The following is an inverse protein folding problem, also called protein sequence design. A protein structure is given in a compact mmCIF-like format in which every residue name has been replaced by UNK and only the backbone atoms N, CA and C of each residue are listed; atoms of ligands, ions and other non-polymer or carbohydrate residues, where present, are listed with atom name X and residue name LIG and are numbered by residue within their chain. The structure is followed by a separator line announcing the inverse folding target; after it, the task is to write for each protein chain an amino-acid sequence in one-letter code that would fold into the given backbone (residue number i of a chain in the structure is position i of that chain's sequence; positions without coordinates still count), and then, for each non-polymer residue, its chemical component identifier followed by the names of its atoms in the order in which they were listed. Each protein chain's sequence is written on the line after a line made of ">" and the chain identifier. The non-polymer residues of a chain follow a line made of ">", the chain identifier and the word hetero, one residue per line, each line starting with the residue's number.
data_IF_894947539294
#
_entry.id   IF_894947539294
#
_cell.length_a   1.000
_cell.length_b   1.000
_cell.length_c   1.000
_cell.angle_alpha   90.00
_cell.angle_beta   90.00
_cell.angle_gamma   90.00
#
_symmetry.space_group_name_H-M   'P 1'
#
loop_
_entity.id
_entity.type
_entity.pdbx_description
1 polymer ?
#
# COMPACT_ATOMS: atom_id res chain seq x y z
N UNK A 1 -16.18 -4.81 7.28
CA UNK A 1 -14.90 -5.38 6.90
C UNK A 1 -14.95 -6.78 6.47
N UNK A 2 -14.58 -7.38 5.55
CA UNK A 2 -15.16 -9.20 5.22
C UNK A 2 -13.99 -10.09 6.37
N UNK A 3 -14.17 -10.95 7.25
CA UNK A 3 -13.93 -11.66 8.27
C UNK A 3 -13.70 -13.16 7.76
N UNK A 4 -13.57 -13.56 6.81
CA UNK A 4 -12.56 -14.81 5.92
C UNK A 4 -11.17 -14.77 6.64
N UNK A 5 -11.11 -15.69 6.79
CA UNK A 5 -9.40 -15.75 7.67
C UNK A 5 -8.66 -16.29 6.45
N UNK A 6 -9.30 -16.80 5.20
CA UNK A 6 -8.31 -16.76 3.98
C UNK A 6 -8.00 -15.48 2.95
N UNK A 7 -8.53 -14.58 3.50
CA UNK A 7 -9.04 -13.26 2.71
C UNK A 7 -8.54 -12.20 3.53
N UNK A 8 -7.74 -11.08 2.93
CA UNK A 8 -7.51 -9.60 4.11
C UNK A 8 -9.21 -9.03 3.99
N UNK A 9 -9.30 -8.63 5.29
CA UNK A 9 -10.31 -7.96 6.02
C UNK A 9 -11.29 -6.98 4.81
N UNK A 10 -10.11 -6.08 4.39
CA UNK A 10 -10.64 -5.25 3.35
C UNK A 10 -11.21 -5.80 1.96
N UNK A 11 -10.41 -6.78 1.18
CA UNK A 11 -11.23 -7.06 0.03
C UNK A 11 -12.01 -8.27 -0.23
N UNK A 12 -12.83 -8.64 -0.93
CA UNK A 12 -13.97 -9.71 -1.32
C UNK A 12 -13.07 -10.77 -2.33
N UNK A 13 -12.95 -11.52 -2.29
CA UNK A 13 -13.03 -13.27 -2.93
C UNK A 13 -12.46 -12.60 -4.63
N UNK A 14 -13.73 -11.99 -4.69
CA UNK A 14 -14.29 -11.34 -6.33
C UNK A 14 -13.95 -10.26 -6.88
N UNK A 15 -12.77 -9.98 -5.96
CA UNK A 15 -12.05 -8.15 -6.59
C UNK A 15 -10.40 -8.93 -7.46
N UNK A 16 -10.47 -8.47 -8.36
CA UNK A 16 -9.23 -8.48 -9.21
C UNK A 16 -7.84 -9.42 -8.60
N UNK A 17 -7.58 -8.23 -7.69
CA UNK A 17 -6.45 -8.34 -6.80
C UNK A 17 -6.29 -9.73 -6.10
N UNK A 18 -7.76 -9.88 -5.06
CA UNK A 18 -7.95 -11.23 -4.48
C UNK A 18 -8.19 -12.07 -5.40
N UNK A 19 -8.69 -12.50 -6.30
CA UNK A 19 -8.87 -13.61 -6.85
C UNK A 19 -7.26 -14.09 -7.84
N UNK A 20 -6.82 -12.83 -8.07
CA UNK A 20 -5.12 -13.45 -8.52
C UNK A 20 -4.37 -14.37 -7.16
N UNK A 21 -4.47 -13.64 -6.13
CA UNK A 21 -3.95 -14.42 -4.87
C UNK A 21 -4.66 -15.59 -4.42
N UNK A 22 -5.43 -15.47 -4.58
CA UNK A 22 -6.21 -17.11 -4.22
C UNK A 22 -5.97 -17.90 -5.32
N UNK A 23 -5.56 -17.73 -6.84
CA UNK A 23 -5.48 -18.69 -8.22
C UNK A 23 -4.01 -18.99 -7.68
N UNK A 24 -2.87 -18.53 -6.89
CA UNK A 24 -1.95 -18.88 -7.07
C UNK A 24 -1.76 -19.21 -5.56
N UNK A 25 -2.31 -19.76 -4.49
CA UNK A 25 -2.20 -20.08 -3.20
C UNK A 25 -1.12 -18.98 -2.41
N UNK A 26 -1.71 -17.69 -2.95
CA UNK A 26 -1.55 -16.28 -2.09
C UNK A 26 0.39 -16.45 -2.11
N UNK A 27 1.30 -16.91 -2.98
CA UNK A 27 2.25 -17.13 -3.78
C UNK A 27 2.55 -15.72 -3.90
N UNK A 28 3.50 -14.67 -3.61
CA UNK A 28 3.62 -13.78 -3.72
C UNK A 28 4.42 -14.19 -5.43
N UNK A 29 5.31 -14.55 -5.52
CA UNK A 29 6.49 -15.17 -6.49
C UNK A 29 5.53 -15.08 -7.85
N UNK A 30 4.81 -16.61 -7.55
CA UNK A 30 3.65 -16.79 -9.13
C UNK A 30 2.96 -15.90 -9.09
N UNK A 31 2.31 -14.71 -8.19
CA UNK A 31 1.56 -13.43 -8.57
C UNK A 31 2.12 -12.67 -9.37
N UNK A 32 3.56 -12.35 -9.15
CA UNK A 32 4.46 -11.48 -9.73
C UNK A 32 4.19 -12.00 -11.08
N UNK A 33 5.43 -13.10 -11.25
CA UNK A 33 5.38 -13.84 -12.64
C UNK A 33 4.23 -13.86 -13.51
N UNK A 34 3.22 -14.48 -13.20
CA UNK A 34 1.80 -14.46 -14.24
C UNK A 34 1.26 -13.15 -14.47
N UNK A 35 1.19 -12.38 -13.60
CA UNK A 35 1.24 -10.96 -13.97
C UNK A 35 1.85 -10.22 -15.27
N UNK A 36 3.23 -10.24 -14.75
CA UNK A 36 4.39 -9.98 -15.91
C UNK A 36 4.19 -10.78 -17.02
N UNK A 37 3.92 -12.36 -17.41
CA UNK A 37 4.03 -13.10 -18.37
C UNK A 37 2.36 -12.86 -18.97
N UNK A 38 1.55 -12.14 -18.00
CA UNK A 38 0.10 -11.60 -18.97
C UNK A 38 0.05 -10.54 -19.42
N UNK A 39 0.95 -9.35 -19.10
CA UNK A 39 1.17 -8.54 -19.38
C UNK A 39 2.02 -8.35 -21.06
N UNK A 40 2.65 -9.18 -21.08
CA UNK A 40 3.79 -9.41 -22.07
C UNK A 40 2.99 -9.92 -23.04
N UNK A 41 2.29 -11.56 -22.87
CA UNK A 41 1.49 -12.10 -23.88
C UNK A 41 0.59 -11.07 -24.99
N UNK A 42 0.28 -10.05 -24.00
CA UNK A 42 -0.97 -8.88 -24.26
C UNK A 42 0.04 -7.82 -25.17
N UNK A 43 1.19 -8.11 -25.18
CA UNK A 43 2.30 -7.05 -26.29
C UNK A 43 2.28 -5.83 -24.98
N UNK A 44 2.16 -6.27 -24.80
CA UNK A 44 2.74 -4.60 -22.93
C UNK A 44 4.30 -5.39 -23.37
N UNK A 45 5.21 -4.19 -22.98
CA UNK A 45 6.56 -4.13 -22.40
C UNK A 45 6.40 -3.97 -20.89
N UNK A 46 7.57 -5.46 -20.15
CA UNK A 46 7.73 -4.87 -18.45
C UNK A 46 8.76 -4.63 -18.08
N UNK A 47 9.67 -3.66 -19.03
CA UNK A 47 10.59 -3.34 -18.43
C UNK A 47 10.48 -2.13 -16.86
N UNK A 48 9.75 -1.62 -16.56
CA UNK A 48 9.27 -0.60 -15.75
C UNK A 48 7.74 -1.14 -14.74
N UNK A 49 8.06 -1.79 -13.80
CA UNK A 49 6.82 -2.12 -12.79
C UNK A 49 6.53 -1.21 -12.00
N UNK A 50 5.57 -0.76 -11.46
CA UNK A 50 4.92 -0.29 -10.30
C UNK A 50 4.21 -1.33 -9.68
N UNK A 51 5.04 -2.15 -8.55
CA UNK A 51 4.34 -3.05 -7.36
C UNK A 51 3.68 -2.28 -6.40
N UNK A 52 2.12 -2.36 -6.72
CA UNK A 52 1.56 -2.32 -5.42
C UNK A 52 0.66 -3.58 -4.71
N UNK A 53 1.64 -3.48 -3.69
CA UNK A 53 0.64 -4.47 -2.51
C UNK A 53 -0.33 -4.16 -1.77
N UNK A 54 -1.72 -5.02 -2.37
CA UNK A 54 -3.11 -4.69 -1.58
C UNK A 54 -3.62 -5.85 -0.44
N UNK A 55 -3.79 -5.49 0.90
CA UNK A 55 -4.28 -6.32 1.50
C UNK A 55 -4.57 -5.30 2.70
N UNK A 56 -4.66 -4.18 2.77
CA UNK A 56 -4.93 -3.73 4.01
C UNK A 56 -3.71 -3.10 4.53
N UNK A 57 -3.64 -3.09 6.06
CA UNK A 57 -2.70 -2.54 6.60
C UNK A 57 -1.21 -3.41 6.46
N UNK A 58 -0.50 -2.67 5.67
CA UNK A 58 0.97 -3.81 6.00
C UNK A 58 1.50 -3.48 7.06
N UNK A 59 1.74 -2.83 7.74
CA UNK A 59 2.49 -2.39 8.94
C UNK A 59 1.70 -2.85 9.98
N UNK A 60 0.66 -4.32 9.81
CA UNK A 60 0.12 -4.88 10.87
C UNK A 60 0.65 -6.14 10.69
N UNK A 61 1.45 -6.69 9.68
CA UNK A 61 1.92 -7.57 9.72
C UNK A 61 3.43 -7.91 9.96
N UNK A 62 4.07 -9.20 10.32
CA UNK A 62 5.41 -9.43 11.09
C UNK A 62 6.20 -9.20 10.14
N UNK A 63 7.44 -8.62 10.54
CA UNK A 63 8.67 -8.17 9.80
C UNK A 63 9.34 -8.90 9.19
N UNK A 64 9.82 -10.45 9.48
CA UNK A 64 10.35 -11.53 8.99
C UNK A 64 8.77 -11.62 7.53
N UNK A 65 7.38 -11.74 7.74
CA UNK A 65 6.71 -11.79 6.62
C UNK A 65 6.67 -11.08 5.27
N UNK A 66 7.02 -9.62 5.88
CA UNK A 66 6.96 -8.29 5.05
C UNK A 66 7.82 -9.01 4.09
N UNK A 67 9.42 -8.67 5.06
CA UNK A 67 10.68 -9.17 3.83
C UNK A 67 10.68 -10.43 2.88
N UNK A 68 9.82 -11.37 3.80
CA UNK A 68 9.97 -12.35 2.56
C UNK A 68 9.21 -12.24 1.58
N UNK A 69 7.71 -11.67 1.91
CA UNK A 69 6.85 -11.55 0.77
C UNK A 69 7.40 -10.50 -0.52
N UNK A 70 7.87 -9.54 0.06
CA UNK A 70 8.53 -8.61 -1.04
C UNK A 70 9.66 -9.18 -1.53
N UNK A 71 10.94 -9.81 -0.94
CA UNK A 71 11.77 -10.50 -1.70
C UNK A 71 11.50 -11.40 -2.70
N UNK A 72 10.19 -12.31 -2.50
CA UNK A 72 9.69 -13.01 -3.26
C UNK A 72 9.09 -12.25 -4.15
N UNK A 73 8.52 -11.27 -4.11
CA UNK A 73 8.03 -10.45 -5.78
C UNK A 73 9.05 -9.65 -6.35
N UNK A 74 10.39 -9.62 -5.95
CA UNK A 74 11.66 -9.16 -6.44
C UNK A 74 12.18 -10.26 -6.99
N UNK A 75 12.01 -11.43 -6.46
CA UNK A 75 12.89 -12.78 -7.43
C UNK A 75 11.98 -12.54 -8.65
N UNK A 76 10.57 -13.17 -8.58
CA UNK A 76 10.36 -12.97 -9.92
C UNK A 76 10.41 -11.82 -10.95
N UNK A 77 10.93 -10.48 -10.14
CA UNK A 77 10.71 -9.74 -11.11
C UNK A 77 12.77 -9.72 -12.10
N UNK A 78 13.59 -10.22 -10.90
CA UNK A 78 14.89 -10.75 -11.46
C UNK A 78 14.99 -12.04 -11.91
N UNK A 79 14.05 -12.61 -11.91
CA UNK A 79 14.37 -14.17 -12.75
C UNK A 79 15.23 -15.23 -11.67
N UNK A 80 15.62 -14.89 -10.68
CA UNK A 80 16.45 -15.62 -9.51
C UNK A 80 16.17 -15.27 -8.07
N UNK A 81 16.49 -16.13 -7.59
CA UNK A 81 16.06 -16.09 -5.61
C UNK A 81 17.42 -15.38 -5.13
N UNK A 82 17.06 -14.80 -4.28
CA UNK A 82 17.56 -13.44 -3.67
C UNK A 82 17.88 -14.32 -2.05
N UNK A 83 19.11 -13.93 -1.77
CA UNK A 83 19.17 -15.03 -0.44
C UNK A 83 18.93 -13.71 1.25
N UNK A 84 18.44 -12.49 0.54
CA UNK A 84 17.79 -11.14 1.49
C UNK A 84 16.99 -10.20 0.31
N UNK A 85 16.37 -9.74 1.03
CA UNK A 85 15.49 -8.40 0.29
C UNK A 85 16.48 -7.36 -0.24
N UNK A 86 17.72 -6.84 0.72
CA UNK A 86 18.87 -6.23 0.24
C UNK A 86 19.85 -6.43 -0.91
N UNK A 87 19.58 -8.21 -1.17
CA UNK A 87 20.15 -8.85 -2.51
C UNK A 87 19.44 -8.56 -3.74
N UNK A 88 17.92 -9.17 -3.14
CA UNK A 88 16.94 -8.78 -4.35
C UNK A 88 16.70 -7.17 -5.20
N UNK A 89 16.59 -6.02 -3.94
CA UNK A 89 17.08 -5.15 -4.21
C UNK A 89 17.89 -4.32 -5.42
N UNK A 90 19.35 -4.69 -4.92
CA UNK A 90 20.38 -4.35 -5.90
C UNK A 90 20.01 -5.48 -7.05
N UNK A 91 20.11 -6.39 -7.20
CA UNK A 91 19.73 -6.63 -8.33
C UNK A 91 18.70 -6.51 -9.39
N UNK A 92 17.55 -6.20 -8.72
CA UNK A 92 16.34 -4.95 -9.62
C UNK A 92 17.00 -3.69 -10.25
N UNK A 93 17.96 -3.19 -9.48
CA UNK A 93 18.24 -1.93 -10.26
C UNK A 93 18.81 -2.33 -11.40
N UNK A 94 19.39 -3.27 -12.01
CA UNK A 94 19.93 -3.53 -13.33
C UNK A 94 19.14 -4.77 -14.06
N UNK A 95 18.03 -5.15 -13.48
CA UNK A 95 16.96 -6.25 -14.23
C UNK A 95 16.40 -5.66 -15.48
N UNK A 96 16.38 -6.10 -16.13
CA UNK A 96 14.96 -6.48 -17.29
C UNK A 96 14.14 -6.12 -17.02
N UNK A 97 12.94 -6.64 -16.31
CA UNK A 97 11.63 -5.86 -15.61
C UNK A 97 12.38 -5.30 -14.06
N UNK A 98 12.41 -3.69 -14.35
CA UNK A 98 12.79 -3.20 -13.46
C UNK A 98 11.92 -2.76 -12.36
N UNK A 99 11.41 -2.83 -10.72
CA UNK A 99 10.53 -2.17 -10.30
C UNK A 99 11.05 -0.89 -10.10
N UNK A 100 10.24 0.12 -10.75
CA UNK A 100 10.35 1.89 -10.58
C UNK A 100 9.24 2.25 -9.44
N UNK A 101 8.92 1.58 -8.74
CA UNK A 101 7.68 1.93 -7.59
C UNK A 101 7.28 1.10 -6.97
N UNK A 102 7.67 0.97 -5.74
CA UNK A 102 6.76 0.04 -4.37
C UNK A 102 6.12 1.11 -4.07
N UNK A 103 4.65 0.75 -3.61
CA UNK A 103 3.39 0.99 -3.14
C UNK A 103 2.69 0.30 -1.93
N UNK A 104 2.60 0.37 -0.35
CA UNK A 104 2.36 -0.08 0.26
C UNK A 104 1.36 0.85 0.81
N UNK A 105 0.62 0.45 1.68
CA UNK A 105 -0.60 0.69 2.16
C UNK A 105 -0.52 0.75 4.05
N UNK A 106 -0.71 1.16 4.74
CA UNK A 106 -0.93 1.77 5.78
C UNK A 106 -1.96 2.44 6.12
N UNK A 107 -1.66 2.59 8.13
CA UNK A 107 -2.74 3.87 8.50
C UNK A 107 -1.60 4.81 9.64
N UNK A 108 -2.46 6.21 9.37
CA UNK A 108 -2.42 6.86 10.02
C UNK A 108 -1.36 6.48 11.82
N UNK A 109 -2.22 5.90 12.38
CA UNK A 109 -1.66 5.34 13.66
C UNK A 109 -0.32 4.02 13.89
N UNK A 110 -0.36 4.06 12.75
CA UNK A 110 1.28 2.84 12.51
C UNK A 110 2.32 3.74 11.96
N UNK A 111 1.85 4.56 11.69
CA UNK A 111 3.23 5.68 10.85
C UNK A 111 4.39 6.45 12.15
N UNK A 112 5.57 5.79 12.75
CA UNK A 112 6.69 6.42 13.44
C UNK A 112 8.00 6.16 12.59
N UNK A 113 9.35 6.78 13.37
CA UNK A 113 10.16 6.72 12.32
C UNK A 113 10.56 5.42 12.39
N UNK A 114 10.36 4.45 13.59
CA UNK A 114 10.74 3.02 12.88
C UNK A 114 10.15 1.95 11.64
N UNK A 115 8.91 2.73 11.80
CA UNK A 115 8.17 2.15 10.55
C UNK A 115 8.89 2.58 9.30
N UNK A 116 8.68 4.22 9.16
CA UNK A 116 9.22 5.01 8.13
C UNK A 116 10.41 4.04 7.36
N UNK A 117 11.36 4.18 8.87
CA UNK A 117 13.14 3.72 8.60
C UNK A 117 12.97 2.14 7.82
N UNK A 118 11.93 1.39 8.55
CA UNK A 118 11.46 -0.60 7.58
C UNK A 118 10.89 0.08 6.20
N UNK A 119 10.15 0.49 6.29
CA UNK A 119 9.43 0.78 4.67
C UNK A 119 10.37 1.05 3.52
N UNK A 120 11.42 2.21 4.13
CA UNK A 120 12.09 2.77 3.00
C UNK A 120 13.37 1.24 2.92
N UNK A 121 13.74 0.65 4.09
CA UNK A 121 14.30 -0.54 4.12
C UNK A 121 14.08 -2.09 2.62
N UNK A 122 12.77 -1.99 2.97
CA UNK A 122 11.92 -2.74 2.51
C UNK A 122 12.02 -1.97 0.64
N UNK A 123 12.40 -1.09 0.21
CA UNK A 123 12.36 -0.20 -1.14
C UNK A 123 11.06 0.43 -1.71
N UNK A 124 10.29 0.94 -0.40
CA UNK A 124 8.99 1.66 -0.56
C UNK A 124 8.96 3.05 -0.48
N UNK A 125 8.11 3.28 -2.06
CA UNK A 125 9.08 4.62 -2.69
C UNK A 125 6.93 5.65 -2.52
N UNK A 126 6.29 5.09 -2.42
CA UNK A 126 4.89 5.17 -2.15
C UNK A 126 4.06 4.58 -1.09
N UNK A 127 3.02 5.42 -0.75
CA UNK A 127 2.49 4.86 0.53
C UNK A 127 1.23 5.60 0.77
N UNK A 128 0.24 4.43 0.19
CA UNK A 128 -1.06 4.65 0.55
C UNK A 128 -1.71 4.45 2.05
N UNK A 129 -2.74 5.77 2.27
CA UNK A 129 -2.78 6.06 3.81
C UNK A 129 -3.96 6.20 3.64
N UNK A 130 -5.12 5.45 4.65
CA UNK A 130 -6.81 5.21 5.04
C UNK A 130 -6.48 6.09 6.15
N UNK A 131 -6.77 7.86 5.25
CA UNK A 131 -7.49 8.68 5.59
C UNK A 131 -8.65 8.63 6.08
N UNK A 132 -9.98 8.77 4.91
CA UNK A 132 -11.06 7.87 5.25
C UNK A 132 -12.00 8.95 5.06
N UNK A 133 -12.01 10.25 6.20
CA UNK A 133 -12.28 11.74 6.56
C UNK A 133 -12.06 12.60 7.69
N UNK A 134 -12.11 13.63 7.26
CA UNK A 134 -11.34 14.69 8.27
C UNK A 134 -12.03 15.06 9.63
N UNK A 135 -13.06 14.28 9.94
CA UNK A 135 -13.77 14.74 10.61
C UNK A 135 -13.97 13.68 12.04
N UNK A 136 -13.15 14.01 13.22
CA UNK A 136 -13.02 13.20 13.78
C UNK A 136 -14.37 12.20 14.79
N UNK A 137 -15.27 13.07 14.97
CA UNK A 137 -16.84 12.54 14.83
C UNK A 137 -16.94 11.40 14.11
N UNK A 138 -17.14 11.81 12.70
CA UNK A 138 -16.96 10.05 11.71
C UNK A 138 -16.48 9.54 11.67
N UNK A 139 -14.91 9.39 12.19
CA UNK A 139 -14.30 8.05 12.48
C UNK A 139 -14.51 7.62 13.26
N UNK A 140 -14.82 8.08 14.91
CA UNK A 140 -15.48 7.59 15.73
C UNK A 140 -16.63 7.06 15.41
N UNK A 141 -17.66 7.27 15.24
CA UNK A 141 -18.85 6.54 14.10
C UNK A 141 -18.44 5.32 13.79
N UNK A 142 -17.50 5.62 12.46
CA UNK A 142 -16.94 4.55 11.98
C UNK A 142 -15.89 3.36 12.76
N UNK A 143 -15.79 3.54 13.72
CA UNK A 143 -14.77 3.01 14.59
C UNK A 143 -13.46 2.63 13.88
N UNK A 144 -12.82 4.16 13.29
CA UNK A 144 -11.44 4.13 12.64
C UNK A 144 -10.53 4.30 13.70
N UNK A 145 -9.32 3.71 13.82
CA UNK A 145 -8.68 3.75 15.54
C UNK A 145 -7.54 5.09 15.14
N UNK A 146 -7.45 6.55 14.48
CA UNK A 146 -7.17 7.31 14.25
C UNK A 146 -7.70 8.22 14.36
N UNK A 147 -7.03 9.69 14.77
CA UNK A 147 -7.35 11.01 14.21
C UNK A 147 -7.44 11.90 13.64
N UNK A 148 -7.84 12.96 12.68
CA UNK A 148 -7.37 13.58 12.21
C UNK A 148 -5.78 14.34 12.22
N UNK A 149 -5.61 14.67 13.61
CA UNK A 149 -4.25 15.02 13.83
C UNK A 149 -3.18 13.76 13.80
N UNK A 150 -3.66 12.93 13.76
CA UNK A 150 -2.35 11.75 13.81
C UNK A 150 -2.35 11.59 12.13
N UNK A 151 -3.57 11.57 11.87
CA UNK A 151 -3.38 11.66 10.02
C UNK A 151 -2.36 12.83 9.35
N UNK A 152 -1.97 13.88 9.92
CA UNK A 152 -1.59 15.16 10.07
C UNK A 152 0.14 15.17 10.13
N UNK A 153 0.32 14.21 11.34
CA UNK A 153 1.30 14.33 11.70
C UNK A 153 2.33 12.95 10.68
N UNK A 154 1.37 11.90 10.26
CA UNK A 154 2.02 11.01 9.23
C UNK A 154 1.85 11.47 8.24
N UNK A 155 1.43 12.71 7.44
CA UNK A 155 1.99 12.85 6.38
C UNK A 155 3.16 13.95 6.35
N UNK A 156 3.28 14.55 7.65
CA UNK A 156 4.45 15.45 7.89
C UNK A 156 5.42 14.58 7.71
N UNK A 157 5.50 13.76 8.46
CA UNK A 157 6.78 12.64 8.67
C UNK A 157 7.14 11.94 7.54
N UNK A 158 5.79 11.26 6.74
CA UNK A 158 6.42 10.59 5.41
C UNK A 158 6.77 11.56 4.33
N UNK A 159 6.39 12.38 4.38
CA UNK A 159 6.73 13.30 3.31
C UNK A 159 8.28 14.16 3.58
N UNK A 160 8.62 14.34 4.55
CA UNK A 160 10.17 14.57 5.12
C UNK A 160 10.76 13.41 4.83
N UNK A 161 10.05 12.52 4.91
CA UNK A 161 11.05 11.07 4.53
C UNK A 161 11.02 10.92 3.03
N UNK A 162 10.80 11.71 1.92
CA UNK A 162 10.30 11.19 0.66
C UNK A 162 9.88 10.63 0.03
N UNK A 163 8.80 9.92 0.80
CA UNK A 163 7.62 9.26 0.22
C UNK A 163 6.68 9.93 -0.68
N UNK A 164 6.40 9.63 -1.45
CA UNK A 164 4.92 9.90 -2.61
C UNK A 164 4.06 9.09 -1.92
N UNK A 165 2.84 10.32 -1.67
CA UNK A 165 1.31 10.10 -0.72
C UNK A 165 0.29 9.65 -1.61
N UNK A 166 -0.81 8.95 -1.25
CA UNK A 166 -1.83 8.92 -1.66
C UNK A 166 -2.87 8.88 -0.77
N UNK A 167 -3.72 9.44 -0.16
CA UNK A 167 -4.93 9.33 0.65
C UNK A 167 -6.35 8.57 -0.42
N UNK A 168 -6.35 7.81 0.70
CA UNK A 168 -7.82 7.11 0.68
C UNK A 168 -8.88 7.87 1.08
N UNK A 169 -9.80 8.69 0.60
CA UNK A 169 -10.94 9.32 1.22
C UNK A 169 -12.27 8.99 0.90
N UNK A 170 -13.23 8.61 1.64
CA UNK A 170 -14.83 8.22 1.65
C UNK A 170 -15.73 9.16 1.89
N UNK A 171 -16.47 9.20 0.78
CA UNK A 171 -17.82 9.96 0.95
C UNK A 171 -18.69 9.15 1.88
N UNK A 172 -19.99 9.56 2.13
CA UNK A 172 -20.96 9.14 2.70
C UNK A 172 -20.86 7.96 3.85
N UNK A 173 -19.52 8.51 4.86
CA UNK A 173 -19.47 7.39 5.93
C UNK A 173 -20.73 7.65 6.84
N UNK A 174 -21.00 6.73 7.85
CA UNK A 174 -22.03 6.78 8.66
C UNK A 174 -21.72 8.02 9.65
N UNK A 175 -22.56 9.06 9.55
CA UNK A 175 -22.43 10.39 10.15
C UNK A 175 -21.95 11.81 9.73
N UNK A 176 -21.78 11.36 8.27
CA UNK A 176 -21.58 12.17 6.86
C UNK A 176 -22.79 12.80 6.76
N UNK A 177 -22.53 14.10 6.25
CA UNK A 177 -23.63 14.92 5.28
C UNK A 177 -23.20 15.22 3.82
N UNK A 178 -23.83 15.49 3.29
CA UNK A 178 -23.20 16.08 1.54
C UNK A 178 -22.08 17.11 1.93
N UNK A 179 -22.77 17.95 2.74
CA UNK A 179 -22.21 19.44 3.04
C UNK A 179 -21.06 19.29 3.86
N UNK A 180 -20.70 18.22 4.96
CA UNK A 180 -19.48 17.87 5.65
C UNK A 180 -18.68 17.09 4.74
N UNK A 181 -19.30 16.12 3.70
CA UNK A 181 -18.10 15.70 2.86
C UNK A 181 -17.61 16.62 1.84
N UNK A 182 -18.24 17.51 1.30
CA UNK A 182 -17.60 18.47 0.19
C UNK A 182 -16.53 19.52 1.38
N UNK A 183 -17.06 20.08 2.23
CA UNK A 183 -15.84 20.44 3.34
C UNK A 183 -14.50 19.78 3.81
N UNK A 184 -14.74 18.72 4.28
CA UNK A 184 -13.49 17.65 4.07
C UNK A 184 -13.19 17.68 3.16
N UNK A 185 -13.60 17.61 1.87
CA UNK A 185 -13.03 17.46 0.39
C UNK A 185 -11.86 18.42 0.26
N UNK A 186 -12.55 19.74 0.64
CA UNK A 186 -12.22 21.20 0.56
C UNK A 186 -10.78 21.37 0.82
N UNK A 187 -10.87 20.77 2.51
CA UNK A 187 -9.80 20.73 3.49
C UNK A 187 -8.62 19.80 2.99
N UNK A 188 -8.83 18.83 2.07
CA UNK A 188 -7.56 17.81 1.63
C UNK A 188 -6.56 18.65 0.97
N UNK A 189 -7.05 20.13 0.23
CA UNK A 189 -6.23 20.61 -0.57
C UNK A 189 -5.83 22.05 0.15
N UNK A 190 -7.11 22.50 1.22
CA UNK A 190 -6.31 23.95 1.65
C UNK A 190 -5.30 23.89 3.14
N UNK A 191 -5.39 22.79 3.35
CA UNK A 191 -4.72 21.97 4.26
C UNK A 191 -3.06 21.90 3.96
N UNK A 192 -1.97 22.55 4.32
CA UNK A 192 -0.72 22.29 3.90
C UNK A 192 -0.12 21.13 4.78
N UNK A 193 -0.45 20.59 5.45
CA UNK A 193 -0.24 19.38 5.83
C UNK A 193 -1.00 18.10 4.92
N UNK A 194 -2.14 18.22 4.60
CA UNK A 194 -2.75 17.12 3.67
C UNK A 194 -2.91 16.97 2.25
N UNK A 195 -2.45 18.48 1.74
CA UNK A 195 -2.48 18.57 0.45
C UNK A 195 -1.58 17.55 -0.27
N UNK A 196 -1.55 17.43 -1.83
CA UNK A 196 -0.91 16.22 -2.32
C UNK A 196 0.50 16.93 -3.03
#
# INVERSE_FOLDING_TARGET
>A
CPTDVRMPKSYLHDEPGAMRAEQHGFDPFEQVASRVDAFEANGHTAEKIELLVLGGTWSSYPRDYQEHFLRRCFDAMNGRDAASIDRALAWNEQAARRNVGLVLETRPDHVDPDEIRWMRHLGCTKVQMGAQSLDDRVMRMNRRGHTVQQLRDAMIQLRAAGFKLVLHWMPNLHGATIESDREDFARLWSDPALRP
#
